data_IF_381142607995
#
_entry.id   IF_381142607995
#
_cell.length_a   1.000
_cell.length_b   1.000
_cell.length_c   1.000
_cell.angle_alpha   90.00
_cell.angle_beta   90.00
_cell.angle_gamma   90.00
#
_symmetry.space_group_name_H-M   'P 1'
#
loop_
_entity.id
_entity.type
_entity.pdbx_description
1 polymer ?
#
# COMPACT_ATOMS: atom_id res chain seq x y z
N UNK A 1 22.88 -12.88 2.09
CA UNK A 1 23.37 -11.53 2.97
C UNK A 1 22.22 -10.42 2.72
N UNK A 2 21.13 -10.48 3.43
CA UNK A 2 19.70 -9.23 3.47
C UNK A 2 20.69 -8.35 4.06
N UNK A 3 20.78 -7.21 3.01
CA UNK A 3 21.28 -5.72 3.66
C UNK A 3 20.28 -5.17 4.61
N UNK A 4 20.52 -5.11 5.95
CA UNK A 4 19.31 -4.40 6.61
C UNK A 4 19.66 -2.84 5.79
N UNK A 5 18.98 -1.95 5.38
CA UNK A 5 18.99 -0.46 5.15
C UNK A 5 19.55 0.03 6.68
N UNK A 6 20.85 0.77 6.58
CA UNK A 6 21.36 1.79 7.70
C UNK A 6 19.87 3.07 7.95
N UNK A 7 19.06 3.09 7.05
CA UNK A 7 18.19 3.93 6.53
C UNK A 7 17.15 3.33 6.69
N UNK A 8 16.07 4.19 7.46
CA UNK A 8 14.52 4.09 7.48
C UNK A 8 13.77 4.01 6.19
N UNK A 9 12.67 3.03 5.88
CA UNK A 9 12.21 3.09 4.01
C UNK A 9 10.79 4.51 4.35
N UNK A 10 11.12 5.11 3.60
CA UNK A 10 10.24 6.55 3.51
C UNK A 10 8.86 5.69 2.98
N UNK A 11 7.70 6.17 4.11
CA UNK A 11 6.35 5.57 3.81
C UNK A 11 5.38 6.70 3.65
N UNK A 12 4.56 6.91 2.97
CA UNK A 12 3.54 7.65 2.76
C UNK A 12 2.40 6.56 2.63
N UNK A 13 1.79 7.35 3.72
CA UNK A 13 0.09 6.08 3.77
C UNK A 13 -0.82 7.31 3.07
N UNK A 14 -1.46 6.65 2.07
CA UNK A 14 -2.79 6.95 1.30
C UNK A 14 -4.10 6.66 1.66
N UNK A 15 -4.56 7.56 2.37
CA UNK A 15 -5.84 7.36 3.16
C UNK A 15 -6.16 6.83 4.48
N UNK A 16 -7.10 7.38 5.35
CA UNK A 16 -6.70 7.61 6.95
C UNK A 16 -8.54 6.77 6.55
N UNK A 17 -8.75 5.52 6.37
CA UNK A 17 -10.08 5.16 6.45
C UNK A 17 -9.43 3.84 7.60
N UNK A 18 -10.54 2.91 7.73
CA UNK A 18 -10.16 2.10 8.81
C UNK A 18 -9.02 1.34 8.54
N UNK A 19 -7.95 1.11 7.46
CA UNK A 19 -7.24 0.14 7.32
C UNK A 19 -6.05 1.55 7.46
N UNK A 20 -6.04 2.41 6.65
CA UNK A 20 -5.41 3.41 7.03
C UNK A 20 -4.63 3.99 8.53
N UNK A 21 -5.56 3.90 9.41
CA UNK A 21 -5.14 4.25 10.48
C UNK A 21 -4.37 3.19 11.62
N UNK A 22 -4.73 2.00 10.98
CA UNK A 22 -4.03 0.59 11.32
C UNK A 22 -2.70 0.72 11.21
N UNK A 23 -2.73 1.41 9.58
CA UNK A 23 -1.56 1.42 8.68
C UNK A 23 -0.74 2.36 9.02
N UNK A 24 -1.02 3.73 9.82
CA UNK A 24 0.00 4.59 10.44
C UNK A 24 0.43 3.85 11.74
N UNK A 25 -0.34 3.19 12.54
CA UNK A 25 0.15 2.83 13.83
C UNK A 25 1.26 1.86 13.78
N UNK A 26 0.95 0.90 12.28
CA UNK A 26 1.62 -0.34 12.14
C UNK A 26 3.11 0.23 11.58
N UNK A 27 3.20 1.63 10.97
CA UNK A 27 4.18 2.04 10.33
C UNK A 27 4.97 2.74 11.00
N UNK A 28 4.39 3.54 12.34
CA UNK A 28 4.93 4.11 13.07
C UNK A 28 5.86 2.95 14.80
N UNK A 29 5.45 1.45 14.66
CA UNK A 29 5.98 1.05 15.76
C UNK A 29 6.55 0.06 15.10
N UNK A 30 7.59 0.41 13.89
CA UNK A 30 8.54 -0.46 13.42
C UNK A 30 9.33 0.86 13.08
N UNK A 31 10.80 0.59 13.79
CA UNK A 31 11.98 1.53 13.33
C UNK A 31 12.72 1.47 12.00
N UNK A 32 12.44 0.32 11.52
CA UNK A 32 12.36 0.50 9.88
C UNK A 32 11.60 1.27 8.97
N UNK A 33 10.63 1.82 9.31
CA UNK A 33 10.06 2.46 8.63
C UNK A 33 9.90 3.97 8.91
N UNK A 34 9.92 4.83 8.32
CA UNK A 34 9.91 6.23 8.67
C UNK A 34 8.47 6.56 7.48
N UNK A 35 7.31 7.08 8.53
CA UNK A 35 5.89 7.82 7.88
C UNK A 35 6.53 9.11 7.50
N UNK A 36 6.54 9.91 6.50
CA UNK A 36 6.71 10.51 5.72
C UNK A 36 5.56 11.45 4.84
N UNK A 37 4.41 11.47 4.77
CA UNK A 37 3.42 12.02 4.88
C UNK A 37 1.95 11.14 4.68
N UNK A 38 1.09 11.71 4.79
CA UNK A 38 -0.29 11.29 4.97
C UNK A 38 -1.56 11.92 3.57
N UNK A 39 -1.94 10.92 2.54
CA UNK A 39 -2.95 11.38 1.65
C UNK A 39 -4.61 11.53 2.30
N UNK A 40 -4.96 12.58 2.29
CA UNK A 40 -6.46 12.45 2.95
C UNK A 40 -7.22 12.94 1.89
N UNK A 41 -8.92 12.33 1.16
CA UNK A 41 -9.71 13.26 0.40
C UNK A 41 -9.96 13.84 1.13
N UNK A 42 -10.87 13.45 2.21
CA UNK A 42 -11.85 14.13 3.30
C UNK A 42 -10.69 16.12 3.51
N UNK A 43 -11.50 17.17 2.99
CA UNK A 43 -10.96 18.48 3.49
C UNK A 43 -11.02 18.80 4.86
N UNK A 44 -11.65 18.05 6.00
CA UNK A 44 -12.06 18.37 7.49
C UNK A 44 -10.78 17.79 7.39
N UNK A 45 -9.83 16.71 7.20
CA UNK A 45 -8.98 15.53 7.46
C UNK A 45 -7.52 16.62 7.40
N UNK A 46 -7.21 17.78 6.38
CA UNK A 46 -6.03 18.28 5.88
C UNK A 46 -5.49 19.23 7.08
N UNK A 47 -4.24 19.13 7.02
CA UNK A 47 -3.39 19.61 8.34
C UNK A 47 -4.05 19.27 9.64
N UNK A 48 -4.48 18.17 9.63
CA UNK A 48 -4.59 17.43 11.01
C UNK A 48 -3.57 16.44 10.57
N UNK A 49 -2.69 16.39 12.54
CA UNK A 49 -2.09 15.27 12.52
C UNK A 49 -2.02 13.50 12.22
N UNK A 50 -1.00 13.31 11.89
CA UNK A 50 -1.48 11.56 11.70
C UNK A 50 -1.50 10.73 12.93
N UNK A 51 -1.16 10.77 13.48
CA UNK A 51 -1.40 10.50 14.85
C UNK A 51 -2.74 10.68 15.33
N UNK A 52 -3.28 11.68 15.20
CA UNK A 52 -4.86 11.99 15.69
C UNK A 52 -5.62 11.50 15.13
N UNK A 53 -5.20 11.52 13.66
CA UNK A 53 -5.91 10.67 12.55
C UNK A 53 -5.95 9.15 12.47
N UNK A 54 -5.23 8.63 13.31
CA UNK A 54 -4.92 7.13 13.61
C UNK A 54 -5.34 6.74 15.02
N UNK A 55 -5.76 7.70 15.75
CA UNK A 55 -6.74 7.80 17.15
C UNK A 55 -5.49 7.38 18.04
N UNK A 56 -4.27 8.14 17.78
CA UNK A 56 -3.56 7.87 18.95
C UNK A 56 -3.65 8.77 20.44
N UNK A 57 -2.88 8.30 20.84
CA UNK A 57 -2.72 9.82 22.11
C UNK A 57 -1.65 10.65 21.96
N UNK A 58 -0.82 10.87 21.01
CA UNK A 58 0.11 11.90 20.59
C UNK A 58 0.24 12.08 19.19
N UNK A 59 0.90 13.09 19.14
CA UNK A 59 1.26 13.27 17.55
C UNK A 59 2.77 12.78 16.69
N UNK A 60 2.50 12.71 15.69
CA UNK A 60 3.32 12.10 15.18
C UNK A 60 4.89 12.89 13.96
N UNK A 61 3.98 14.35 14.16
CA UNK A 61 4.44 15.71 13.17
C UNK A 61 4.22 15.83 11.86
N UNK A 62 3.73 14.23 11.18
CA UNK A 62 2.79 14.38 10.21
C UNK A 62 1.73 14.92 9.55
N UNK A 63 1.79 15.87 9.18
CA UNK A 63 0.49 16.66 8.70
C UNK A 63 -0.31 15.95 7.95
N UNK A 64 -1.54 15.68 7.68
CA UNK A 64 -2.12 15.26 6.33
C UNK A 64 -2.45 16.05 5.68
N UNK A 65 -2.33 15.99 3.77
CA UNK A 65 -2.58 16.84 2.90
C UNK A 65 -3.40 16.29 2.42
N UNK A 66 -4.31 16.65 0.87
CA UNK A 66 -4.87 16.33 -0.11
C UNK A 66 -4.16 17.04 -1.51
N UNK A 67 -2.74 17.67 -1.08
CA UNK A 67 -1.85 17.49 -2.17
C UNK A 67 -0.94 16.86 -2.68
N UNK A 68 -0.95 15.63 -3.54
CA UNK A 68 -0.25 14.94 -4.40
C UNK A 68 0.88 15.17 -4.72
N UNK A 69 1.00 15.99 -5.16
CA UNK A 69 1.90 16.51 -5.67
C UNK A 69 3.23 16.55 -4.65
N UNK A 70 2.68 17.51 -4.01
CA UNK A 70 3.56 17.52 -2.47
C UNK A 70 3.92 16.40 -2.10
N UNK A 71 3.12 15.23 -1.58
CA UNK A 71 3.34 14.29 -1.38
C UNK A 71 4.56 13.57 -2.24
N UNK A 72 4.27 13.64 -3.31
CA UNK A 72 5.50 12.97 -4.03
C UNK A 72 6.45 13.44 -4.50
N UNK A 73 6.63 15.10 -4.11
CA UNK A 73 7.68 15.72 -4.08
C UNK A 73 8.68 15.25 -3.13
N UNK A 74 8.16 14.48 -1.79
CA UNK A 74 9.10 14.06 -0.80
C UNK A 74 9.79 13.32 -1.17
N UNK A 75 9.63 11.96 -2.31
CA UNK A 75 10.23 11.13 -3.00
C UNK A 75 10.28 9.59 -1.89
N UNK A 76 9.11 8.95 -1.40
CA UNK A 76 9.19 8.20 -0.55
C UNK A 76 9.15 6.64 -1.55
N UNK A 77 10.49 6.01 -0.81
CA UNK A 77 10.29 4.88 -1.39
C UNK A 77 9.28 4.06 -1.21
N UNK A 78 8.21 3.92 -0.75
CA UNK A 78 6.69 3.39 -0.92
C UNK A 78 5.94 4.13 -0.55
N UNK A 79 4.24 3.56 -1.14
CA UNK A 79 3.44 4.10 -0.58
C UNK A 79 2.61 3.10 -0.09
N UNK A 80 1.99 3.29 1.05
CA UNK A 80 0.60 2.40 1.83
C UNK A 80 -0.31 2.53 1.32
N UNK A 81 -1.43 1.79 0.58
CA UNK A 81 -1.98 2.64 -0.37
C UNK A 81 -3.50 1.71 0.20
N UNK A 82 -4.31 2.31 1.17
CA UNK A 82 -5.52 2.08 1.90
C UNK A 82 -6.81 2.59 1.35
N UNK A 83 -6.36 3.41 0.35
CA UNK A 83 -8.12 4.08 0.14
C UNK A 83 -8.86 2.89 -0.45
N UNK A 84 -10.20 2.83 -0.52
CA UNK A 84 -11.05 2.30 -1.05
C UNK A 84 -11.07 2.39 -2.82
N UNK A 85 -11.00 0.96 -3.33
CA UNK A 85 -10.67 0.77 -4.89
C UNK A 85 -12.13 -0.24 -5.11
N UNK A 86 -12.76 -0.74 -4.79
CA UNK A 86 -14.15 -1.21 -5.38
C UNK A 86 -15.09 -0.23 -5.95
N UNK A 87 -15.34 0.76 -5.64
CA UNK A 87 -16.33 1.87 -6.31
C UNK A 87 -15.24 2.30 -7.32
N UNK A 88 -13.96 2.54 -6.59
CA UNK A 88 -12.84 3.63 -7.46
C UNK A 88 -11.81 2.51 -8.09
N UNK A 89 -11.97 1.78 -8.85
CA UNK A 89 -11.07 0.70 -9.42
C UNK A 89 -10.43 1.21 -10.26
N UNK A 90 -10.92 2.07 -11.60
CA UNK A 90 -9.55 2.87 -12.10
C UNK A 90 -9.24 3.78 -11.81
N UNK A 91 -9.17 4.66 -10.90
CA UNK A 91 -8.99 5.42 -10.05
C UNK A 91 -7.73 4.94 -9.20
N UNK A 92 -7.83 3.98 -8.76
CA UNK A 92 -7.33 2.94 -8.30
C UNK A 92 -5.60 2.07 -9.08
N UNK A 93 -5.88 2.09 -10.48
CA UNK A 93 -5.02 1.27 -11.51
C UNK A 93 -4.19 2.95 -12.27
N UNK A 94 -5.01 4.39 -11.92
CA UNK A 94 -4.34 5.25 -12.46
C UNK A 94 -3.29 5.65 -11.82
N UNK A 95 -4.13 5.58 -9.82
CA UNK A 95 -2.54 6.28 -8.98
C UNK A 95 -1.51 5.00 -8.92
N UNK A 96 -1.93 3.86 -9.04
CA UNK A 96 -0.50 3.15 -9.37
C UNK A 96 0.16 3.41 -10.66
N UNK A 97 -0.09 3.41 -11.33
CA UNK A 97 0.19 3.75 -12.68
C UNK A 97 1.02 4.86 -12.72
N UNK A 98 0.68 5.73 -11.92
CA UNK A 98 1.44 7.44 -11.26
C UNK A 98 2.53 7.28 -10.77
N UNK A 99 2.47 6.18 -9.49
CA UNK A 99 3.42 5.97 -8.86
C UNK A 99 4.66 5.23 -8.72
N UNK A 100 4.17 4.20 -9.75
CA UNK A 100 5.31 3.39 -10.44
C UNK A 100 6.13 3.93 -11.63
N UNK A 101 5.20 4.78 -11.73
CA UNK A 101 5.86 5.64 -12.80
C UNK A 101 6.97 6.95 -12.68
N UNK A 102 6.86 7.34 -10.91
CA UNK A 102 7.81 7.64 -10.24
C UNK A 102 8.65 7.23 -9.97
N UNK A 103 8.88 5.95 -9.88
CA UNK A 103 10.15 4.89 -8.97
C UNK A 103 9.49 4.58 -7.52
N UNK A 104 8.31 4.79 -7.11
CA UNK A 104 7.58 4.08 -5.98
C UNK A 104 7.19 3.39 -5.99
N UNK A 105 7.24 1.91 -4.71
CA UNK A 105 6.71 1.25 -4.62
C UNK A 105 5.57 1.50 -3.82
N UNK A 106 4.56 0.70 -4.47
CA UNK A 106 2.96 0.62 -4.03
C UNK A 106 3.04 -1.00 -3.46
N UNK A 107 2.32 -0.84 -1.73
CA UNK A 107 1.92 -1.95 -1.03
C UNK A 107 0.34 -1.62 -1.23
N UNK A 108 -0.64 -2.05 -1.53
CA UNK A 108 -1.96 -2.20 -1.59
C UNK A 108 -2.81 -3.01 -0.81
N UNK A 109 -3.88 -2.41 -0.18
CA UNK A 109 -5.06 -3.88 0.45
C UNK A 109 -5.77 -3.97 -0.65
N UNK A 110 -6.28 -3.54 -1.98
CA UNK A 110 -6.78 -3.70 -3.25
C UNK A 110 -6.45 -3.17 -4.04
N UNK A 111 -6.81 -3.62 -5.46
CA UNK A 111 -8.17 -3.98 -5.58
C UNK A 111 -8.02 -5.43 -5.29
N UNK A 112 -8.44 -6.47 -5.36
CA UNK A 112 -8.33 -7.49 -5.13
C UNK A 112 -7.98 -8.65 -6.34
N UNK A 113 -9.10 -8.05 -7.09
CA UNK A 113 -8.13 -8.50 -8.66
C UNK A 113 -7.11 -8.35 -9.06
N UNK A 114 -5.90 -7.70 -8.71
CA UNK A 114 -5.01 -7.15 -8.71
C UNK A 114 -3.80 -8.42 -7.72
N UNK A 115 -4.44 -9.18 -7.22
CA UNK A 115 -3.91 -10.04 -6.41
C UNK A 115 -3.68 -11.14 -7.50
N UNK A 116 -3.81 -11.65 -8.33
CA UNK A 116 -4.46 -12.48 -9.58
C UNK A 116 -4.69 -12.17 -10.79
N UNK A 117 -4.35 -11.31 -11.15
CA UNK A 117 -5.16 -10.76 -12.62
C UNK A 117 -5.48 -11.60 -13.81
N UNK A 118 -4.53 -12.43 -13.80
CA UNK A 118 -4.31 -13.25 -15.35
C UNK A 118 -6.03 -13.97 -15.66
N UNK A 119 -5.95 -13.81 -16.78
CA UNK A 119 -7.31 -14.29 -16.90
C UNK A 119 -8.81 -13.67 -16.42
N UNK A 120 -9.13 -12.49 -15.96
CA UNK A 120 -9.93 -11.83 -14.88
C UNK A 120 -9.86 -10.52 -15.80
N UNK A 121 -8.72 -9.48 -15.60
CA UNK A 121 -8.69 -8.87 -16.57
C UNK A 121 -8.17 -8.35 -17.83
N UNK A 122 -8.06 -7.94 -18.22
CA UNK A 122 -7.79 -7.06 -20.19
C UNK A 122 -6.16 -7.40 -19.88
N UNK A 123 -5.60 -8.24 -20.77
CA UNK A 123 -3.98 -8.74 -20.57
C UNK A 123 -3.68 -7.01 -20.99
N UNK A 124 -3.99 -5.91 -21.88
CA UNK A 124 -3.43 -4.80 -21.80
C UNK A 124 -3.31 -3.91 -20.59
N UNK A 125 -4.10 -4.46 -19.40
CA UNK A 125 -4.34 -3.18 -18.51
C UNK A 125 -3.03 -3.39 -17.56
N UNK A 126 -3.23 -5.20 -17.56
CA UNK A 126 -2.11 -5.97 -16.72
C UNK A 126 -0.42 -5.55 -17.59
N UNK A 127 -0.17 -5.42 -18.53
CA UNK A 127 0.75 -4.99 -19.54
C UNK A 127 1.17 -3.84 -19.26
N UNK A 128 0.20 -2.70 -18.80
CA UNK A 128 -0.07 -1.39 -18.86
C UNK A 128 1.07 -0.82 -17.48
N UNK A 129 0.52 -2.11 -16.36
CA UNK A 129 0.93 -1.82 -14.62
C UNK A 129 2.20 -2.38 -14.83
N UNK A 130 2.72 -3.34 -15.79
CA UNK A 130 3.57 -4.05 -15.57
C UNK A 130 4.57 -3.28 -16.47
N UNK A 131 4.25 -2.30 -17.42
CA UNK A 131 5.56 -1.44 -18.21
C UNK A 131 5.58 -0.20 -17.13
N UNK A 132 4.63 0.01 -16.23
CA UNK A 132 4.80 1.54 -15.16
C UNK A 132 6.00 0.77 -14.59
N UNK A 133 5.66 -0.39 -13.33
CA UNK A 133 6.61 -0.60 -12.92
C UNK A 133 7.96 -0.75 -13.34
N UNK A 134 8.10 -1.54 -14.44
CA UNK A 134 9.54 -1.28 -15.18
C UNK A 134 10.75 0.02 -15.48
N UNK A 135 9.30 0.50 -16.38
CA UNK A 135 10.09 2.04 -16.15
C UNK A 135 10.80 3.00 -15.31
N UNK A 136 9.76 2.70 -14.02
CA UNK A 136 9.86 3.03 -12.83
C UNK A 136 11.07 2.60 -11.72
N UNK A 137 11.31 1.33 -12.19
CA UNK A 137 12.24 0.81 -11.73
C UNK A 137 11.27 0.30 -10.24
N UNK A 138 9.95 0.02 -9.84
CA UNK A 138 9.39 0.21 -9.04
C UNK A 138 8.18 -1.26 -9.14
N UNK A 139 7.71 -1.10 -7.79
CA UNK A 139 7.25 -2.75 -7.64
C UNK A 139 5.71 -2.53 -6.52
N UNK A 140 4.45 -2.83 -7.83
CA UNK A 140 3.34 -3.16 -6.93
C UNK A 140 3.17 -4.28 -6.94
N UNK A 141 2.55 -4.70 -5.33
CA UNK A 141 2.20 -5.79 -4.37
C UNK A 141 0.78 -5.29 -3.94
N UNK A 142 -0.18 -6.24 -4.04
CA UNK A 142 -1.83 -6.25 -3.80
C UNK A 142 -2.02 -7.31 -2.95
N UNK A 143 -2.18 -7.03 -1.53
CA UNK A 143 -2.09 -8.19 -0.78
C UNK A 143 -3.50 -7.86 0.86
N UNK A 144 -3.40 -8.46 1.57
CA UNK A 144 -4.79 -8.85 2.47
C UNK A 144 -4.92 -9.90 3.10
N UNK A 145 -6.09 -9.85 4.21
CA UNK A 145 -5.84 -11.07 4.67
C UNK A 145 -7.26 -11.92 3.97
N UNK A 146 -8.24 -12.04 3.20
CA UNK A 146 -8.68 -12.49 3.10
C UNK A 146 -9.79 -11.96 1.47
N UNK A 147 -9.00 -12.33 0.21
CA UNK A 147 -7.88 -12.88 0.31
C UNK A 147 -6.44 -12.39 0.41
N UNK A 148 -5.46 -13.60 0.48
CA UNK A 148 -4.36 -13.13 0.87
C UNK A 148 -4.52 -14.13 2.19
N UNK A 149 -3.80 -13.63 3.12
CA UNK A 149 -2.72 -14.44 4.15
C UNK A 149 -3.75 -15.41 4.52
N UNK A 150 -4.90 -15.37 5.15
CA UNK A 150 -5.58 -16.41 5.95
C UNK A 150 -5.96 -17.63 4.49
N UNK A 151 -5.90 -17.08 3.29
CA UNK A 151 -6.71 -18.06 2.23
C UNK A 151 -5.23 -18.69 1.29
N UNK A 152 -4.25 -17.69 1.22
CA UNK A 152 -2.97 -18.28 0.73
C UNK A 152 -2.27 -18.79 1.58
N UNK A 153 -1.37 -18.11 2.33
CA UNK A 153 -0.32 -18.39 3.50
C UNK A 153 -0.62 -19.33 4.66
N UNK A 154 -1.60 -19.21 5.05
CA UNK A 154 -1.47 -20.11 6.17
C UNK A 154 -2.36 -21.28 5.71
N UNK A 155 -3.43 -21.77 4.81
CA UNK A 155 -3.19 -22.90 4.15
C UNK A 155 -2.29 -23.49 3.79
N UNK A 156 -1.42 -22.83 3.19
CA UNK A 156 -0.06 -23.43 2.44
C UNK A 156 0.70 -24.12 3.75
N UNK A 157 0.88 -23.11 4.72
CA UNK A 157 1.77 -23.39 5.61
C UNK A 157 1.40 -24.72 6.43
N UNK A 158 -0.20 -24.97 6.54
CA UNK A 158 -0.64 -25.93 7.58
C UNK A 158 -0.59 -27.07 6.74
N UNK A 159 -1.04 -26.84 5.24
CA UNK A 159 -0.54 -28.70 4.60
C UNK A 159 0.80 -29.15 4.65
N UNK A 160 1.89 -28.66 5.38
CA UNK A 160 2.97 -29.64 6.06
C UNK A 160 2.50 -30.51 7.23
N UNK A 161 1.10 -29.87 8.04
CA UNK A 161 0.84 -31.00 9.08
C UNK A 161 -0.51 -32.34 8.36
N UNK A 162 -0.70 -32.21 7.22
CA UNK A 162 -1.63 -33.23 5.94
C UNK A 162 -0.83 -34.21 5.81
N UNK A 163 -1.55 -35.34 6.22
CA UNK A 163 -0.79 -36.59 5.45
C UNK A 163 -0.54 -36.53 3.86
N UNK A 164 -2.03 -36.09 3.54
CA UNK A 164 -2.87 -36.20 1.98
C UNK A 164 -3.33 -35.11 1.83
N UNK A 165 -3.81 -34.19 0.74
CA UNK A 165 -4.51 -33.29 0.23
C UNK A 165 -5.24 -34.28 -1.08
N UNK A 166 -6.43 -33.80 -0.97
CA UNK A 166 -7.20 -34.26 -2.05
C UNK A 166 -8.36 -33.30 -2.58
N UNK A 167 -8.17 -33.00 -3.84
CA UNK A 167 -8.65 -32.39 -4.32
C UNK A 167 -10.20 -33.02 -4.81
#
# INVERSE_FOLDING_TARGET
SMTIRDVPIRVVEWSTGYLGRMAVEAIDARPELELVGVFVSDPAKVGVDAGRLAGMDRDLGVAATDDRAALLALGPDAIVYTAETETRFMGGIEDFTEFLRAGINVVASGPVLLQYPHGILPEEMIDALAAAGRDGGATLHVGGIDPGFANDVLPLAMTSLSRRIDL
#
